data_IF_173971722540
#
_entry.id   IF_173971722540
#
_cell.length_a   1.000
_cell.length_b   1.000
_cell.length_c   1.000
_cell.angle_alpha   90.00
_cell.angle_beta   90.00
_cell.angle_gamma   90.00
#
_symmetry.space_group_name_H-M   'P 1'
#
loop_
_entity.id
_entity.type
_entity.pdbx_description
1 polymer ?
#
# COMPACT_ATOMS: atom_id res chain seq x y z
N UNK A 1 -2.14 7.75 -18.29
CA UNK A 1 -3.16 7.80 -17.48
C UNK A 1 -3.39 8.51 -15.92
N UNK A 2 -1.89 8.29 -15.00
CA UNK A 2 -1.42 9.19 -13.68
C UNK A 2 -1.10 11.10 -14.79
N UNK A 3 -0.45 10.94 -15.59
CA UNK A 3 0.28 12.33 -15.91
C UNK A 3 -0.66 12.91 -16.60
N UNK A 4 -1.74 12.25 -17.64
CA UNK A 4 -2.72 13.53 -17.85
C UNK A 4 -4.20 13.50 -16.97
N UNK A 5 -4.11 12.89 -16.11
CA UNK A 5 -4.88 13.16 -14.97
C UNK A 5 -4.66 14.13 -14.21
N UNK A 6 -3.53 14.25 -13.83
CA UNK A 6 -2.81 15.48 -13.10
C UNK A 6 -2.62 16.73 -14.19
N UNK A 7 -2.42 16.84 -15.10
CA UNK A 7 -2.45 17.59 -16.34
C UNK A 7 -3.51 18.40 -16.18
N UNK A 8 -4.87 17.65 -15.89
CA UNK A 8 -6.36 17.63 -16.26
C UNK A 8 -7.17 18.39 -14.83
N UNK A 9 -6.25 18.15 -13.75
CA UNK A 9 -6.54 18.90 -12.07
C UNK A 9 -8.15 18.09 -11.95
N UNK A 10 -8.18 17.33 -12.45
CA UNK A 10 -9.11 15.76 -12.16
C UNK A 10 -8.88 15.67 -11.01
N UNK A 11 -9.79 15.03 -9.81
CA UNK A 11 -9.46 13.88 -8.79
C UNK A 11 -9.13 12.23 -9.27
N UNK A 12 -7.63 12.55 -8.72
CA UNK A 12 -6.72 10.83 -9.74
C UNK A 12 -7.39 9.77 -8.28
N UNK A 13 -8.76 9.78 -8.51
CA UNK A 13 -9.04 8.13 -8.17
C UNK A 13 -10.24 8.18 -7.20
N UNK A 14 -11.19 7.77 -7.07
CA UNK A 14 -11.92 7.23 -5.60
C UNK A 14 -11.00 6.87 -4.77
N UNK A 15 -11.74 6.76 -3.52
CA UNK A 15 -10.97 5.39 -2.40
C UNK A 15 -10.19 4.68 -2.76
N UNK A 16 -11.06 3.85 -3.26
CA UNK A 16 -10.53 2.59 -3.00
C UNK A 16 -10.10 1.76 -4.35
N UNK A 17 -10.50 2.36 -5.97
CA UNK A 17 -10.40 1.57 -7.41
C UNK A 17 -8.98 1.55 -7.01
N UNK A 18 -8.12 2.46 -7.02
CA UNK A 18 -6.60 2.30 -7.51
C UNK A 18 -5.55 0.89 -6.47
N UNK A 19 -6.01 1.52 -5.08
CA UNK A 19 -5.55 0.95 -4.11
C UNK A 19 -6.21 -1.05 -4.67
N UNK A 20 -6.97 -1.49 -4.68
CA UNK A 20 -7.38 -2.32 -4.93
C UNK A 20 -6.41 -3.10 -6.55
N UNK A 21 -6.78 -2.36 -7.45
CA UNK A 21 -5.67 -2.64 -8.99
C UNK A 21 -4.12 -2.68 -8.64
N UNK A 22 -3.68 -1.65 -7.54
CA UNK A 22 -2.51 -1.61 -8.02
C UNK A 22 -1.90 -2.64 -6.92
N UNK A 23 -2.38 -3.52 -5.80
CA UNK A 23 -2.34 -4.19 -4.92
C UNK A 23 -2.19 -5.69 -5.33
N UNK A 24 -3.67 -5.51 -4.57
CA UNK A 24 -4.20 -7.05 -4.91
C UNK A 24 -4.71 -7.64 -5.75
N UNK A 25 -4.83 -6.57 -7.10
CA UNK A 25 -5.11 -7.15 -8.35
C UNK A 25 -3.96 -7.35 -9.23
N UNK A 26 -2.68 -7.02 -8.94
CA UNK A 26 -1.56 -7.09 -9.22
C UNK A 26 -0.60 -8.16 -8.76
N UNK A 27 -0.81 -8.40 -7.39
CA UNK A 27 -0.23 -9.37 -7.04
C UNK A 27 -1.39 -11.25 -7.31
N UNK A 28 -2.79 -11.53 -7.47
CA UNK A 28 -3.58 -12.01 -7.76
C UNK A 28 -3.06 -12.45 -9.34
N UNK A 29 -3.25 -11.43 -10.50
CA UNK A 29 -2.65 -11.32 -12.00
C UNK A 29 -1.34 -11.91 -12.07
N UNK A 30 -0.42 -11.71 -10.86
CA UNK A 30 1.16 -12.63 -10.91
C UNK A 30 1.28 -13.88 -10.39
N UNK A 31 0.64 -13.87 -9.27
CA UNK A 31 0.55 -15.51 -8.17
C UNK A 31 -0.50 -16.05 -7.91
N UNK A 32 -1.82 -15.33 -7.94
CA UNK A 32 -3.02 -15.97 -8.00
C UNK A 32 -3.69 -17.42 -8.87
N UNK A 33 -3.85 -18.28 -8.15
CA UNK A 33 -4.83 -19.46 -8.98
C UNK A 33 -5.35 -18.87 -10.11
N UNK A 34 -5.97 -19.66 -11.15
CA UNK A 34 -6.31 -19.66 -12.01
C UNK A 34 -7.90 -19.27 -11.53
N UNK A 35 -8.74 -19.98 -10.04
CA UNK A 35 -9.83 -19.62 -9.85
C UNK A 35 -10.01 -18.35 -8.92
N UNK A 36 -8.62 -18.03 -7.91
CA UNK A 36 -8.95 -16.82 -7.88
C UNK A 36 -8.73 -15.57 -8.77
N UNK A 37 -8.00 -15.36 -10.09
CA UNK A 37 -7.96 -14.42 -11.13
C UNK A 37 -9.43 -14.53 -11.64
N UNK A 38 -10.08 -15.68 -11.91
CA UNK A 38 -11.72 -15.45 -12.52
C UNK A 38 -12.56 -15.02 -11.54
N UNK A 39 -12.19 -14.86 -10.33
CA UNK A 39 -13.14 -14.58 -9.55
C UNK A 39 -12.92 -13.03 -8.76
N UNK A 40 -11.62 -13.07 -8.56
CA UNK A 40 -11.52 -11.32 -8.03
C UNK A 40 -11.23 -10.71 -9.31
N UNK A 41 -10.27 -10.72 -10.10
CA UNK A 41 -9.79 -9.21 -11.05
C UNK A 41 -11.10 -8.68 -11.79
N UNK A 42 -11.98 -9.83 -12.53
CA UNK A 42 -13.19 -8.71 -13.33
C UNK A 42 -14.01 -7.94 -11.58
N UNK A 43 -14.12 -8.44 -10.99
CA UNK A 43 -14.76 -7.64 -9.53
C UNK A 43 -13.79 -6.69 -8.80
N UNK A 44 -12.39 -6.55 -9.05
CA UNK A 44 -11.59 -5.73 -8.93
C UNK A 44 -11.90 -4.34 -10.30
N UNK A 45 -11.67 -4.58 -11.05
CA UNK A 45 -11.72 -3.92 -12.11
C UNK A 45 -13.09 -3.05 -12.64
N UNK A 46 -14.43 -4.07 -12.07
CA UNK A 46 -15.53 -2.95 -11.95
C UNK A 46 -15.70 -2.01 -10.88
N UNK A 47 -14.86 -2.40 -9.55
CA UNK A 47 -15.36 -1.65 -8.63
C UNK A 47 -16.40 -2.02 -7.07
N UNK A 48 -16.85 -3.50 -7.88
CA UNK A 48 -17.42 -3.85 -6.95
C UNK A 48 -16.75 -4.77 -6.06
N UNK A 49 -15.63 -4.83 -5.98
CA UNK A 49 -14.78 -5.28 -4.72
C UNK A 49 -13.29 -4.38 -4.82
N UNK A 50 -13.76 -3.63 -3.38
CA UNK A 50 -13.15 -2.82 -2.25
C UNK A 50 -12.48 -3.21 -1.72
N UNK A 51 -11.00 -3.20 -1.26
CA UNK A 51 -9.94 -3.56 -0.76
C UNK A 51 -8.99 -2.76 0.48
N UNK A 52 -9.18 -3.58 1.30
CA UNK A 52 -7.97 -2.52 2.60
C UNK A 52 -6.97 -3.63 3.12
N UNK A 53 -5.90 -2.95 3.34
CA UNK A 53 -4.93 -3.94 4.06
C UNK A 53 -4.83 -3.66 5.26
N UNK A 54 -5.08 -5.11 5.80
CA UNK A 54 -4.83 -5.58 7.36
C UNK A 54 -3.24 -6.34 7.56
N UNK A 55 -2.16 -5.63 7.50
CA UNK A 55 -1.04 -5.98 7.82
C UNK A 55 -0.66 -5.50 9.72
N UNK A 56 -0.73 -4.28 9.78
CA UNK A 56 0.24 -3.52 10.92
C UNK A 56 -1.03 -4.21 12.35
N UNK A 57 -0.64 -4.55 13.26
CA UNK A 57 -1.09 -4.72 14.56
C UNK A 57 -0.35 -3.83 15.92
N UNK A 58 -0.83 -3.13 16.81
CA UNK A 58 -0.70 -3.05 17.84
C UNK A 58 0.60 -2.87 18.42
N UNK A 59 0.80 -4.69 18.20
CA UNK A 59 2.26 -5.01 18.39
C UNK A 59 3.41 -5.30 17.64
N UNK A 60 2.88 -4.84 16.53
CA UNK A 60 3.69 -5.22 15.30
C UNK A 60 3.35 -4.09 13.99
N UNK A 61 4.51 -3.32 13.75
CA UNK A 61 4.51 -2.67 12.85
C UNK A 61 5.63 -2.89 11.98
N UNK A 62 6.89 -2.08 12.10
CA UNK A 62 8.14 -2.26 11.60
C UNK A 62 8.47 -3.73 11.33
N UNK A 63 8.55 -4.67 12.52
CA UNK A 63 8.28 -6.05 12.53
C UNK A 63 7.49 -6.79 12.56
N UNK A 64 6.79 -6.54 10.99
CA UNK A 64 5.89 -7.76 10.62
C UNK A 64 5.54 -9.03 10.78
N UNK A 65 6.84 -9.91 11.20
CA UNK A 65 6.80 -10.92 11.36
C UNK A 65 6.29 -11.42 12.62
N UNK A 66 5.69 -10.56 13.71
CA UNK A 66 5.74 -10.87 14.98
C UNK A 66 4.03 -10.65 15.12
N UNK A 67 3.20 -10.62 14.40
CA UNK A 67 1.76 -10.33 13.81
C UNK A 67 1.38 -11.89 14.75
N UNK A 68 0.47 -11.32 15.56
CA UNK A 68 -0.33 -12.01 16.21
C UNK A 68 -1.96 -12.35 16.16
N UNK A 69 -2.03 -11.85 14.96
CA UNK A 69 -3.83 -12.36 14.29
C UNK A 69 -3.53 -14.07 14.11
N UNK A 70 -4.37 -14.83 14.26
CA UNK A 70 -4.67 -16.17 13.98
C UNK A 70 -5.44 -16.43 13.14
N UNK A 71 -4.82 -17.51 12.15
CA UNK A 71 -6.33 -18.05 11.58
C UNK A 71 -5.74 -19.86 11.42
N UNK A 72 -6.40 -20.64 11.61
CA UNK A 72 -6.88 -21.93 11.63
C UNK A 72 -7.72 -22.76 10.37
N UNK A 73 -7.65 -23.71 9.84
CA UNK A 73 -8.76 -23.96 9.36
C UNK A 73 -9.92 -24.79 10.10
N UNK A 74 -11.52 -25.17 9.69
CA UNK A 74 -12.15 -25.70 10.23
C UNK A 74 -13.08 -25.87 9.15
N UNK A 75 -12.82 -27.52 8.58
CA UNK A 75 -13.18 -27.81 7.41
C UNK A 75 -12.72 -27.01 6.07
N UNK A 76 -13.43 -26.00 5.49
CA UNK A 76 -13.42 -25.34 4.32
C UNK A 76 -13.03 -24.14 4.56
N UNK A 77 -13.12 -24.08 5.78
CA UNK A 77 -12.63 -22.45 5.87
C UNK A 77 -11.86 -21.91 6.86
N UNK A 78 -11.01 -20.94 6.19
CA UNK A 78 -10.57 -20.38 8.26
C UNK A 78 -10.97 -19.80 8.72
N UNK A 79 -10.80 -19.89 9.85
CA UNK A 79 -11.27 -19.14 11.11
C UNK A 79 -10.11 -18.03 11.69
N UNK A 80 -10.67 -16.62 11.50
CA UNK A 80 -9.57 -15.41 11.83
C UNK A 80 -10.05 -14.63 13.41
N UNK A 81 -9.07 -14.51 13.85
CA UNK A 81 -9.08 -14.22 15.10
C UNK A 81 -7.79 -13.10 15.37
N UNK A 82 -8.28 -12.20 15.60
CA UNK A 82 -7.49 -10.72 16.05
C UNK A 82 -7.78 -9.56 15.93
N UNK A 83 -6.70 -8.67 15.84
CA UNK A 83 -6.87 -7.17 15.15
C UNK A 83 -5.93 -7.10 14.21
N UNK A 84 -6.44 -5.66 13.65
CA UNK A 84 -5.46 -5.01 12.56
C UNK A 84 -5.36 -3.76 12.93
N UNK A 85 -4.52 -2.48 13.06
CA UNK A 85 -4.28 -1.24 13.11
C UNK A 85 -4.22 -0.67 11.97
N UNK A 86 -4.16 0.78 12.08
CA UNK A 86 -3.50 1.34 10.86
C UNK A 86 -4.46 1.11 9.33
N UNK A 87 -5.44 0.63 9.46
CA UNK A 87 -6.01 0.01 8.21
C UNK A 87 -7.13 1.16 7.46
N UNK A 88 -5.98 1.64 6.20
CA UNK A 88 -6.80 2.96 5.80
C UNK A 88 -8.13 2.41 5.08
N UNK A 89 -8.87 3.05 4.91
CA UNK A 89 -10.38 2.94 4.20
C UNK A 89 -11.27 1.61 4.66
N UNK A 90 -10.88 1.09 5.38
CA UNK A 90 -11.68 -0.39 6.15
C UNK A 90 -13.59 0.40 5.87
N UNK A 91 -13.65 1.25 6.33
CA UNK A 91 -15.18 1.65 6.18
C UNK A 91 -15.44 1.22 4.73
N UNK A 92 -15.19 1.89 3.94
CA UNK A 92 -15.22 2.21 2.47
C UNK A 92 -14.78 0.54 1.71
N UNK A 93 -14.16 -0.23 2.30
CA UNK A 93 -14.03 -1.75 1.53
C UNK A 93 -14.92 -2.63 2.09
N UNK A 94 -15.24 -3.47 0.97
CA UNK A 94 -16.04 -4.53 1.62
C UNK A 94 -14.72 -6.16 1.49
N UNK A 95 -13.84 -5.78 1.32
CA UNK A 95 -12.49 -6.75 1.50
C UNK A 95 -11.53 -6.51 1.75
N UNK A 96 -10.97 -7.45 2.97
CA UNK A 96 -9.42 -7.14 3.43
C UNK A 96 -8.78 -8.52 3.39
N UNK A 97 -7.15 -8.01 2.63
CA UNK A 97 -6.15 -9.18 2.78
C UNK A 97 -5.45 -8.84 4.06
N UNK A 98 -5.11 -10.47 4.94
CA UNK A 98 -4.64 -10.21 5.66
C UNK A 98 -3.81 -11.03 6.31
N UNK A 99 -2.60 -10.47 6.99
CA UNK A 99 -1.96 -11.26 7.39
C UNK A 99 -2.29 -12.35 8.72
N UNK A 100 -2.28 -13.77 8.93
CA UNK A 100 -2.74 -14.45 10.04
C UNK A 100 -1.60 -15.51 10.25
N UNK A 101 -1.14 -15.88 11.29
CA UNK A 101 -0.28 -16.81 11.67
C UNK A 101 -1.04 -18.33 11.74
N UNK A 102 -0.82 -18.93 10.79
CA UNK A 102 -1.08 -20.29 10.35
C UNK A 102 -0.41 -21.39 10.96
N UNK A 103 0.63 -21.10 11.37
CA UNK A 103 1.47 -22.50 12.31
C UNK A 103 2.31 -21.90 12.81
N UNK A 104 1.94 -21.73 14.33
CA UNK A 104 2.51 -21.19 15.40
C UNK A 104 4.14 -21.54 15.78
N UNK A 105 3.80 -22.89 15.09
CA UNK A 105 5.51 -24.09 15.88
C UNK A 105 6.91 -23.64 15.11
N UNK A 106 6.73 -22.69 14.11
CA UNK A 106 7.05 -22.45 12.89
C UNK A 106 8.31 -21.27 13.12
N UNK A 107 9.19 -21.07 12.64
CA UNK A 107 10.03 -19.62 12.99
C UNK A 107 8.99 -18.30 12.39
N UNK A 108 8.83 -17.13 13.18
CA UNK A 108 7.81 -16.05 12.84
C UNK A 108 7.36 -15.98 11.17
N UNK A 109 8.60 -16.17 10.17
CA UNK A 109 8.23 -15.37 8.80
C UNK A 109 7.57 -16.56 7.98
N UNK A 110 8.12 -17.93 8.63
CA UNK A 110 7.13 -19.01 8.16
C UNK A 110 6.07 -19.56 8.30
N UNK A 111 5.33 -19.06 9.56
CA UNK A 111 4.21 -19.24 9.96
C UNK A 111 3.12 -18.74 9.90
N UNK A 112 2.89 -17.59 8.68
CA UNK A 112 2.25 -16.73 7.98
C UNK A 112 1.45 -17.18 7.15
N UNK A 113 0.54 -16.75 6.81
CA UNK A 113 -0.48 -17.00 5.84
C UNK A 113 -0.97 -15.84 5.45
N UNK A 114 -1.23 -15.23 3.85
CA UNK A 114 -2.15 -14.26 3.67
C UNK A 114 -3.35 -14.56 2.89
N UNK A 115 -4.71 -14.31 3.36
CA UNK A 115 -5.85 -14.66 3.44
C UNK A 115 -6.72 -13.32 2.88
N UNK A 116 -7.40 -13.58 2.03
CA UNK A 116 -8.18 -12.66 1.62
C UNK A 116 -9.83 -12.59 2.36
N UNK A 117 -10.38 -11.73 2.74
CA UNK A 117 -11.74 -11.97 3.73
C UNK A 117 -12.43 -11.10 3.77
N UNK A 118 -13.71 -11.43 3.48
CA UNK A 118 -14.86 -10.48 3.05
C UNK A 118 -14.97 -10.02 4.48
N UNK A 119 -14.83 -8.33 4.42
CA UNK A 119 -15.76 -7.70 5.25
C UNK A 119 -17.09 -7.76 6.17
N UNK A 120 -17.82 -7.93 4.99
CA UNK A 120 -19.65 -8.04 5.96
C UNK A 120 -19.67 -8.87 6.21
N UNK A 121 -19.09 -9.59 7.16
CA UNK A 121 -19.75 -10.73 7.62
C UNK A 121 -19.68 -10.55 9.49
N UNK A 122 -20.60 -11.55 10.22
CA UNK A 122 -20.29 -11.82 11.67
C UNK A 122 -18.78 -11.89 12.30
N UNK A 123 -18.67 -11.43 13.16
CA UNK A 123 -17.41 -11.03 14.07
C UNK A 123 -16.31 -10.41 13.62
N UNK A 124 -16.79 -9.58 12.19
CA UNK A 124 -15.93 -8.34 11.90
C UNK A 124 -16.47 -7.05 12.40
N UNK A 125 -15.34 -6.22 13.15
CA UNK A 125 -15.92 -5.35 13.51
C UNK A 125 -15.08 -3.78 13.29
N UNK A 126 -15.38 -2.76 12.45
CA UNK A 126 -14.29 -1.44 11.91
C UNK A 126 -14.58 -0.73 12.86
N UNK A 127 -13.39 0.02 13.75
CA UNK A 127 -13.55 1.31 14.58
C UNK A 127 -12.65 2.22 13.91
N UNK A 128 -13.21 3.36 13.29
CA UNK A 128 -12.26 4.52 12.81
C UNK A 128 -11.86 5.61 13.46
N UNK A 129 -10.29 5.70 13.39
CA UNK A 129 -9.22 6.28 13.85
C UNK A 129 -9.81 7.64 13.78
N UNK A 130 -9.50 8.82 14.66
CA UNK A 130 -10.08 10.05 14.84
C UNK A 130 -8.64 10.49 14.61
N UNK A 131 -7.85 10.92 13.62
CA UNK A 131 -6.53 11.51 13.44
C UNK A 131 -6.86 13.05 13.97
N UNK A 132 -5.20 13.48 13.95
CA UNK A 132 -5.02 15.10 14.55
C UNK A 132 -5.83 15.96 13.45
N UNK A 133 -6.39 15.83 12.68
CA UNK A 133 -6.98 16.69 11.21
C UNK A 133 -8.81 16.46 11.15
N UNK A 134 -9.18 15.58 11.93
CA UNK A 134 -10.40 15.34 12.73
C UNK A 134 -10.73 14.46 11.63
N UNK A 135 -10.13 14.05 10.35
CA UNK A 135 -10.13 12.63 9.00
C UNK A 135 -10.31 11.61 10.03
N UNK A 136 -11.21 10.45 9.09
CA UNK A 136 -10.91 9.43 9.79
C UNK A 136 -10.53 8.27 8.63
N UNK A 137 -9.80 8.46 7.84
CA UNK A 137 -8.92 7.41 6.61
C UNK A 137 -8.68 6.30 7.39
N UNK A 138 -7.97 6.02 8.37
CA UNK A 138 -7.79 5.04 9.19
C UNK A 138 -8.64 4.01 10.44
N UNK A 139 -8.04 3.15 10.33
CA UNK A 139 -9.36 2.11 11.31
C UNK A 139 -8.44 0.97 12.20
N UNK A 140 -9.09 0.53 13.16
CA UNK A 140 -8.98 -0.53 13.72
C UNK A 140 -9.97 -1.67 13.05
N UNK A 141 -9.28 -3.33 12.89
CA UNK A 141 -10.39 -4.22 12.63
C UNK A 141 -10.44 -4.75 12.98
N UNK A 142 -10.98 -5.62 13.45
CA UNK A 142 -11.45 -6.63 14.50
C UNK A 142 -11.99 -8.18 14.06
N UNK A 143 -11.51 -8.91 14.61
CA UNK A 143 -11.61 -10.33 13.83
C UNK A 143 -11.88 -11.26 14.86
N UNK A 144 -13.88 -11.44 15.37
CA UNK A 144 -13.80 -13.05 16.14
C UNK A 144 -14.32 -13.81 15.44
N UNK A 145 -13.44 -15.14 15.12
CA UNK A 145 -13.91 -16.12 14.32
C UNK A 145 -14.70 -15.76 13.23
N UNK A 146 -14.03 -14.89 12.62
CA UNK A 146 -14.26 -14.45 11.13
C UNK A 146 -13.91 -15.29 10.41
N UNK A 147 -14.89 -15.85 8.98
CA UNK A 147 -14.28 -16.42 8.30
C UNK A 147 -14.25 -16.10 6.67
N UNK A 148 -13.12 -17.15 6.21
CA UNK A 148 -13.04 -17.12 4.62
C UNK A 148 -12.83 -18.73 4.21
N UNK A 149 -13.50 -18.81 2.75
CA UNK A 149 -12.99 -20.10 1.81
C UNK A 149 -11.39 -20.49 1.61
N UNK A 150 -11.29 -21.98 2.25
CA UNK A 150 -9.95 -22.46 1.71
C UNK A 150 -9.36 -22.07 1.22
N UNK A 151 -9.93 -21.76 0.03
CA UNK A 151 -8.84 -21.19 -1.71
C UNK A 151 -8.98 -19.65 -1.54
N UNK A 152 -9.11 -19.27 -0.22
CA UNK A 152 -8.72 -17.55 -0.65
C UNK A 152 -7.27 -16.99 0.29
N UNK A 153 -6.63 -18.25 0.42
CA UNK A 153 -5.46 -18.12 0.66
C UNK A 153 -3.97 -18.19 -0.24
N UNK A 154 -3.67 -16.51 -0.21
CA UNK A 154 -2.20 -16.48 -1.68
C UNK A 154 -1.52 -17.42 -1.55
N UNK A 155 -1.00 -17.48 -2.77
CA UNK A 155 0.21 -18.55 -3.24
C UNK A 155 -0.13 -19.87 -1.87
N UNK A 156 -0.63 -20.22 -1.00
CA UNK A 156 -1.04 -21.19 -0.38
C UNK A 156 -0.65 -21.19 0.98
N UNK A 157 -1.01 -22.12 1.63
CA UNK A 157 -0.21 -21.59 3.34
C UNK A 157 0.78 -21.68 3.40
N UNK A 158 1.25 -20.76 4.68
CA UNK A 158 2.78 -20.50 5.33
C UNK A 158 3.29 -19.56 3.96
N UNK A 159 2.97 -19.13 3.28
CA UNK A 159 3.22 -18.64 1.86
C UNK A 159 3.25 -16.83 2.17
N UNK A 160 2.39 -16.57 3.35
CA UNK A 160 2.05 -15.17 3.67
C UNK A 160 3.07 -14.47 3.58
N UNK A 161 4.48 -14.39 3.97
CA UNK A 161 5.91 -14.03 3.98
C UNK A 161 6.21 -13.60 2.49
N UNK A 162 6.27 -14.31 1.40
CA UNK A 162 6.46 -14.40 -0.06
C UNK A 162 5.20 -13.49 -0.40
N UNK A 163 3.56 -13.81 -0.08
CA UNK A 163 2.91 -12.91 -1.02
C UNK A 163 3.00 -11.45 -0.11
N UNK A 164 3.80 -11.15 0.61
CA UNK A 164 3.40 -9.57 1.49
C UNK A 164 4.85 -8.89 0.61
N UNK A 165 6.07 -9.07 0.91
CA UNK A 165 6.92 -8.81 0.16
C UNK A 165 7.13 -8.91 -1.29
N UNK A 166 6.41 -9.58 -2.15
CA UNK A 166 5.89 -9.70 -3.43
C UNK A 166 5.08 -8.51 -3.46
N UNK A 167 3.75 -8.06 -2.80
CA UNK A 167 3.27 -7.21 -3.11
C UNK A 167 3.23 -5.67 -2.32
N UNK A 168 4.08 -5.93 -1.16
CA UNK A 168 4.99 -4.61 -0.84
C UNK A 168 6.17 -3.99 -2.20
N UNK A 169 6.67 -4.89 -2.54
CA UNK A 169 7.46 -4.95 -4.26
C UNK A 169 6.86 -4.22 -5.29
N UNK A 170 5.67 -4.32 -4.98
CA UNK A 170 4.97 -4.16 -6.00
C UNK A 170 4.73 -2.30 -6.11
N UNK A 171 3.70 -3.00 -5.12
CA UNK A 171 3.60 -0.84 -4.42
C UNK A 171 4.70 0.00 -4.55
N UNK A 172 5.91 -0.22 -4.00
CA UNK A 172 7.03 1.00 -3.63
C UNK A 172 7.44 0.92 -5.74
N UNK A 173 7.29 0.06 -6.64
CA UNK A 173 8.24 0.31 -7.56
C UNK A 173 6.88 0.89 -8.37
N UNK A 174 5.62 0.76 -8.20
CA UNK A 174 4.31 1.75 -8.69
C UNK A 174 4.62 3.41 -8.37
N UNK A 175 4.55 3.35 -6.84
CA UNK A 175 4.80 4.77 -6.47
C UNK A 175 6.17 5.41 -6.64
N UNK A 176 7.49 4.85 -6.89
CA UNK A 176 8.17 5.52 -7.57
C UNK A 176 8.43 5.65 -8.69
N UNK A 177 7.59 5.35 -9.58
CA UNK A 177 7.28 5.78 -11.21
C UNK A 177 6.49 7.05 -10.98
N UNK A 178 5.14 6.89 -9.95
CA UNK A 178 4.19 8.14 -10.22
C UNK A 178 4.18 9.09 -9.27
N UNK A 179 4.77 8.83 -8.12
CA UNK A 179 4.77 10.33 -7.07
C UNK A 179 5.43 11.32 -7.25
N UNK A 180 6.85 11.30 -8.44
CA UNK A 180 7.42 12.37 -9.14
C UNK A 180 6.61 12.84 -9.79
N UNK A 181 5.78 12.28 -10.24
CA UNK A 181 4.94 13.01 -11.80
C UNK A 181 3.74 14.17 -10.65
N UNK A 182 3.31 13.70 -9.58
CA UNK A 182 2.36 14.71 -8.55
C UNK A 182 3.49 15.78 -7.90
N UNK A 183 4.54 15.06 -7.44
CA UNK A 183 5.38 16.21 -6.76
C UNK A 183 5.60 17.46 -7.50
N UNK A 184 5.87 17.06 -9.20
CA UNK A 184 5.97 18.07 -9.87
C UNK A 184 4.77 18.89 -10.30
N UNK A 185 3.41 18.72 -10.14
CA UNK A 185 3.01 19.33 -10.39
C UNK A 185 2.85 20.40 -9.19
N UNK A 186 3.01 19.64 -7.85
CA UNK A 186 3.19 20.49 -6.62
C UNK A 186 4.17 21.22 -6.70
N UNK A 187 5.22 21.42 -7.15
CA UNK A 187 6.16 21.86 -7.48
C UNK A 187 5.80 23.38 -8.37
N UNK A 188 5.39 23.17 -9.69
CA UNK A 188 4.96 24.03 -10.70
C UNK A 188 3.97 25.13 -9.93
N UNK A 189 2.98 24.46 -9.45
CA UNK A 189 2.15 25.59 -8.31
C UNK A 189 2.77 26.45 -7.40
N UNK A 190 4.10 25.55 -6.98
CA UNK A 190 4.41 26.28 -6.23
C UNK A 190 5.57 27.50 -6.36
N UNK A 191 6.09 27.44 -7.63
CA UNK A 191 6.75 28.34 -8.43
C UNK A 191 6.04 29.58 -9.17
N UNK A 192 4.87 29.12 -9.03
CA UNK A 192 3.49 29.77 -9.71
C UNK A 192 2.85 31.17 -8.94
N UNK A 193 2.91 30.17 -7.61
CA UNK A 193 2.61 31.41 -6.26
C UNK A 193 4.20 32.18 -5.97
N UNK A 194 4.73 31.72 -5.89
CA UNK A 194 6.45 32.61 -5.71
C UNK A 194 6.35 33.58 -6.69
N UNK A 195 5.93 33.65 -7.85
CA UNK A 195 5.50 34.70 -9.39
C UNK A 195 4.08 35.73 -8.78
N UNK A 196 3.65 35.07 -8.25
CA UNK A 196 2.27 35.92 -7.86
C UNK A 196 2.67 37.06 -6.90
N UNK A 197 3.20 36.36 -6.11
CA UNK A 197 3.69 37.10 -4.51
C UNK A 197 4.46 37.98 -5.10
N UNK A 198 5.19 38.21 -6.11
CA UNK A 198 6.58 39.00 -6.00
C UNK A 198 7.70 38.71 -5.80
N UNK A 199 7.73 37.15 -5.14
CA UNK A 199 9.07 36.73 -4.22
C UNK A 199 10.34 36.27 -5.17
N UNK A 200 10.10 36.08 -6.35
CA UNK A 200 11.18 35.51 -7.10
C UNK A 200 12.22 35.97 -7.03
N UNK A 201 12.77 37.21 -6.59
CA UNK A 201 13.57 38.30 -6.18
C UNK A 201 14.19 38.05 -4.66
N UNK A 202 13.38 37.14 -4.06
CA UNK A 202 14.26 36.78 -3.00
C UNK A 202 14.84 35.69 -3.08
N UNK A 203 16.32 35.49 -2.86
CA UNK A 203 17.25 34.57 -2.99
C UNK A 203 17.31 32.99 -1.58
N UNK A 204 16.69 33.44 -0.40
CA UNK A 204 16.01 32.50 0.43
C UNK A 204 14.85 31.74 -0.35
N UNK A 205 13.71 32.28 -0.88
CA UNK A 205 12.37 31.38 -1.46
C UNK A 205 13.36 31.11 -2.93
N UNK A 206 14.07 32.15 -3.41
CA UNK A 206 14.43 31.07 -4.39
C UNK A 206 15.43 29.62 -4.44
N UNK A 207 15.94 29.88 -3.43
CA UNK A 207 16.86 28.65 -3.18
C UNK A 207 15.80 27.29 -2.63
N UNK A 208 15.30 27.58 -1.82
CA UNK A 208 14.17 27.16 -1.15
C UNK A 208 13.07 25.88 -2.20
N UNK A 209 12.95 26.85 -3.53
CA UNK A 209 12.06 26.42 -4.56
C UNK A 209 13.17 25.73 -5.49
N UNK A 210 14.12 25.87 -5.52
CA UNK A 210 15.49 25.18 -6.63
C UNK A 210 15.61 24.07 -5.72
N UNK A 211 15.80 24.32 -4.72
CA UNK A 211 16.00 22.47 -3.99
C UNK A 211 14.81 21.92 -3.61
N UNK A 212 13.61 21.90 -3.87
CA UNK A 212 12.10 21.53 -3.94
C UNK A 212 12.36 20.77 -5.35
N UNK A 213 12.43 21.57 -6.53
CA UNK A 213 12.49 21.24 -8.25
C UNK A 213 13.45 20.72 -8.03
N UNK A 214 15.18 20.66 -7.56
CA UNK A 214 16.13 19.44 -7.61
C UNK A 214 15.94 18.60 -6.99
N UNK A 215 14.94 17.90 -5.70
CA UNK A 215 14.37 17.06 -5.11
C UNK A 215 13.36 16.08 -6.11
N UNK A 216 12.44 16.75 -6.81
CA UNK A 216 11.68 16.08 -7.58
C UNK A 216 12.17 15.51 -8.88
N UNK A 217 12.88 16.33 -9.62
CA UNK A 217 13.62 15.80 -10.76
C UNK A 217 14.42 14.17 -10.63
N UNK A 218 15.33 14.77 -9.64
CA UNK A 218 16.14 13.30 -8.71
C UNK A 218 15.17 12.50 -9.11
N UNK A 219 14.28 12.52 -8.02
CA UNK A 219 13.42 11.04 -7.56
C UNK A 219 12.49 10.89 -8.92
N UNK A 220 12.33 12.12 -10.52
CA UNK A 220 11.82 11.51 -11.66
C UNK A 220 12.60 10.49 -12.34
N UNK A 221 14.16 10.84 -12.21
CA UNK A 221 14.78 9.93 -12.96
C UNK A 221 15.34 8.74 -12.06
N UNK A 222 15.08 9.01 -10.63
CA UNK A 222 15.07 7.50 -10.11
C UNK A 222 13.89 6.64 -10.34
N UNK A 223 12.42 7.03 -10.65
CA UNK A 223 11.37 6.34 -10.88
C UNK A 223 11.92 6.20 -12.45
N UNK A 224 12.18 6.38 -13.12
CA UNK A 224 12.46 6.30 -15.05
C UNK A 224 13.21 5.13 -14.78
N UNK A 225 14.53 5.20 -13.93
CA UNK A 225 15.61 3.82 -13.86
C UNK A 225 14.62 2.81 -13.55
N UNK A 226 13.66 2.67 -12.32
CA UNK A 226 13.41 1.28 -11.71
C UNK A 226 12.06 1.11 -13.09
N UNK A 227 11.35 1.77 -13.68
CA UNK A 227 10.95 1.45 -15.15
C UNK A 227 11.37 0.44 -15.53
N UNK A 228 12.43 1.49 -15.98
CA UNK A 228 13.30 0.98 -16.89
C UNK A 228 13.96 -0.64 -16.77
N UNK A 229 14.47 -1.14 -15.25
CA UNK A 229 14.80 -2.42 -15.33
C UNK A 229 13.81 -2.92 -15.08
N UNK A 230 12.67 -2.70 -14.40
CA UNK A 230 11.01 -3.55 -14.93
C UNK A 230 11.07 -3.80 -16.37
N UNK A 231 10.90 -2.94 -17.43
CA UNK A 231 10.85 -3.36 -18.46
C UNK A 231 11.85 -4.24 -19.62
N UNK A 232 13.28 -4.27 -18.68
CA UNK A 232 14.02 -5.24 -18.89
C UNK A 232 14.11 -6.43 -18.26
N UNK A 233 13.12 -6.96 -17.69
CA UNK A 233 12.48 -8.23 -16.97
C UNK A 233 13.73 -8.15 -15.40
N UNK A 234 14.08 -7.18 -14.92
CA UNK A 234 14.79 -6.95 -13.88
C UNK A 234 14.03 -7.36 -12.66
N UNK A 235 14.66 -7.75 -11.58
CA UNK A 235 13.62 -8.71 -10.27
C UNK A 235 13.24 -7.16 -10.01
N UNK A 236 12.16 -6.59 -9.54
CA UNK A 236 11.87 -5.58 -8.32
C UNK A 236 12.27 -5.07 -7.14
N UNK A 237 12.28 -4.07 -7.05
CA UNK A 237 13.13 -3.22 -5.94
C UNK A 237 13.07 -3.86 -4.47
N UNK A 238 12.70 -5.07 -3.69
CA UNK A 238 12.61 -5.27 -2.89
C UNK A 238 13.93 -6.47 -2.96
N UNK A 239 14.31 -6.74 -4.03
CA UNK A 239 15.79 -7.16 -4.23
C UNK A 239 17.06 -6.07 -3.90
N UNK A 240 16.65 -5.02 -4.44
CA UNK A 240 17.68 -3.75 -4.22
C UNK A 240 17.64 -3.26 -2.92
N UNK A 241 18.72 -3.33 -1.94
CA UNK A 241 19.29 -2.71 -0.37
C UNK A 241 18.94 -1.41 -0.66
N UNK A 242 17.53 -1.07 -0.27
CA UNK A 242 17.35 -0.14 0.88
C UNK A 242 16.49 0.84 -0.87
N UNK A 243 15.75 1.06 -1.41
CA UNK A 243 15.12 2.19 -1.62
C UNK A 243 14.16 3.32 -0.91
N UNK A 244 13.97 2.73 0.60
CA UNK A 244 13.00 4.04 1.25
C UNK A 244 14.33 4.82 2.28
N UNK A 245 15.11 5.26 2.06
CA UNK A 245 16.07 6.41 2.86
C UNK A 245 16.36 7.60 1.63
N UNK A 246 15.22 7.39 0.71
CA UNK A 246 15.10 8.59 -0.22
C UNK A 246 13.73 9.06 -0.38
N UNK A 247 12.82 8.69 -0.40
CA UNK A 247 11.52 9.27 -0.55
C UNK A 247 11.12 9.78 1.10
N UNK A 248 11.23 9.06 2.04
CA UNK A 248 10.71 9.35 2.91
C UNK A 248 11.40 10.55 4.13
N UNK A 249 12.58 10.89 3.48
CA UNK A 249 13.61 11.76 4.14
C UNK A 249 13.65 13.30 3.25
N UNK A 250 12.70 12.83 2.20
CA UNK A 250 12.61 14.36 1.23
C UNK A 250 11.59 14.85 1.30
N UNK A 251 10.53 13.98 1.91
CA UNK A 251 9.03 14.72 2.15
C UNK A 251 9.29 14.93 4.09
N UNK A 252 10.02 14.53 5.15
CA UNK A 252 10.06 15.00 6.15
C UNK A 252 10.50 16.32 6.88
N UNK A 253 11.79 16.61 5.89
CA UNK A 253 12.41 17.55 6.31
C UNK A 253 13.55 17.70 7.60
N UNK A 254 13.41 16.27 8.06
CA UNK A 254 14.08 16.05 9.10
C UNK A 254 15.66 16.18 9.34
N UNK A 255 16.58 17.13 9.61
CA UNK A 255 17.78 16.60 9.81
C UNK A 255 18.12 15.69 10.48
N UNK A 256 18.99 14.90 9.84
CA UNK A 256 19.74 13.96 10.38
C UNK A 256 20.57 13.79 11.60
N UNK A 257 20.35 13.78 12.96
CA UNK A 257 21.02 13.87 14.06
C UNK A 257 21.72 12.43 13.86
N UNK A 258 22.52 12.23 14.17
CA UNK A 258 24.06 10.90 14.46
C UNK A 258 23.45 10.14 15.62
#
# INVERSE_FOLDING_TARGET
MVEEFAKADVPVRGANDNFSIKMIGNLLLRFGTDAQKDHFLPRIISGEYRWCQGFSETSAGSDLANIKTTARLEGDDWVINGQKIWTSEAVTANWIFVLARTNPDTPPHRGISMLLVPLHQPGIEIRPITMITGAREFNEVFFTDARTSADNVVLGVDQGWKAAMALLGLERGDEAATNPILFRAEVDRLIALVRERGLAGDEIVRDRVARAYTKVEIMRFLGARILTGWLRGDPPAWKLRCPNCIGASITSGSPTWR
#
